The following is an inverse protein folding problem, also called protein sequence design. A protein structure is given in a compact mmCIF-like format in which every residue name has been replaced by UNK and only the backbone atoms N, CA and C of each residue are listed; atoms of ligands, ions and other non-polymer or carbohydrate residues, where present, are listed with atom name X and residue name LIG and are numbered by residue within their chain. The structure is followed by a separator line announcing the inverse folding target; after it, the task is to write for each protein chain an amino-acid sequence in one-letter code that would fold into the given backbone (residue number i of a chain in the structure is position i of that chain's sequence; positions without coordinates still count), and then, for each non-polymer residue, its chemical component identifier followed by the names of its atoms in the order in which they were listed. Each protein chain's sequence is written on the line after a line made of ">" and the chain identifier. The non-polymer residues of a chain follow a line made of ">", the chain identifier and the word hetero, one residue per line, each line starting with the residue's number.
data_IF_054315707092
#
_entry.id   IF_054315707092
#
_cell.length_a   1.000
_cell.length_b   1.000
_cell.length_c   1.000
_cell.angle_alpha   90.00
_cell.angle_beta   90.00
_cell.angle_gamma   90.00
#
_symmetry.space_group_name_H-M   'P 1'
#
loop_
_entity.id
_entity.type
_entity.pdbx_description
1 polymer ?
#
# COMPACT_ATOMS: atom_id res chain seq x y z
N UNK A 1 24.00 27.00 -74.75
CA UNK A 1 22.30 27.69 -73.78
C UNK A 1 21.64 26.58 -73.35
N UNK A 2 21.54 25.61 -74.07
CA UNK A 2 19.95 24.12 -73.54
C UNK A 2 20.80 23.39 -72.45
N UNK A 3 21.83 22.81 -72.19
CA UNK A 3 22.65 22.09 -71.02
C UNK A 3 22.47 23.14 -69.61
N UNK A 4 22.73 24.62 -69.56
CA UNK A 4 23.18 25.25 -68.65
C UNK A 4 21.59 25.91 -68.28
N UNK A 5 20.65 26.11 -69.15
CA UNK A 5 18.89 26.20 -68.83
C UNK A 5 18.57 25.02 -68.10
N UNK A 6 18.35 23.75 -68.87
CA UNK A 6 18.15 22.51 -67.81
C UNK A 6 19.00 22.45 -66.59
N UNK A 7 20.11 22.45 -66.14
CA UNK A 7 20.75 22.85 -65.23
C UNK A 7 19.94 23.08 -64.09
N UNK A 8 19.88 24.43 -64.59
CA UNK A 8 18.99 25.63 -63.82
C UNK A 8 17.52 25.41 -63.63
N UNK A 9 16.85 24.96 -64.63
CA UNK A 9 15.56 24.31 -64.35
C UNK A 9 15.41 23.10 -62.97
N UNK A 10 16.54 21.92 -63.20
CA UNK A 10 16.18 21.07 -61.69
C UNK A 10 16.64 21.20 -60.87
N UNK A 11 17.59 22.41 -60.42
CA UNK A 11 17.61 23.17 -59.47
C UNK A 11 16.75 24.19 -58.86
N UNK A 12 15.89 24.71 -59.45
CA UNK A 12 14.61 25.43 -59.55
C UNK A 12 13.60 24.21 -58.94
N UNK A 13 13.57 23.02 -59.59
CA UNK A 13 12.71 21.64 -59.35
C UNK A 13 12.86 21.45 -57.84
N UNK A 14 14.50 21.05 -57.52
CA UNK A 14 15.08 20.91 -56.60
C UNK A 14 14.68 21.45 -55.45
N UNK A 15 14.88 23.27 -55.70
CA UNK A 15 14.42 23.84 -54.35
C UNK A 15 13.26 23.93 -54.32
N UNK A 16 12.19 24.02 -55.27
CA UNK A 16 11.02 23.97 -55.19
C UNK A 16 9.82 23.14 -54.69
N UNK A 17 10.83 21.61 -54.88
CA UNK A 17 10.28 20.47 -54.44
C UNK A 17 10.94 20.39 -52.81
N UNK A 18 11.84 20.93 -52.68
CA UNK A 18 12.89 20.59 -51.20
C UNK A 18 11.74 20.53 -50.18
N UNK A 19 11.17 22.15 -50.58
CA UNK A 19 10.31 22.56 -49.35
C UNK A 19 8.82 21.84 -49.27
N UNK A 20 8.10 20.97 -50.40
CA UNK A 20 7.00 20.60 -50.48
C UNK A 20 7.22 19.21 -49.91
N UNK A 21 8.80 18.86 -50.12
CA UNK A 21 9.36 17.17 -49.51
C UNK A 21 10.08 17.80 -48.12
N UNK A 22 10.38 18.36 -47.38
CA UNK A 22 10.30 18.85 -46.23
C UNK A 22 9.14 18.78 -45.47
N UNK A 23 8.03 19.50 -46.57
CA UNK A 23 6.26 19.76 -45.11
C UNK A 23 5.91 18.31 -45.33
N UNK A 24 5.98 17.43 -46.47
CA UNK A 24 5.39 15.97 -46.78
C UNK A 24 6.22 14.98 -45.95
N UNK A 25 7.84 15.06 -45.72
CA UNK A 25 8.48 14.16 -44.46
C UNK A 25 8.18 15.08 -43.10
N UNK A 26 7.70 16.03 -42.92
CA UNK A 26 7.60 16.81 -41.55
C UNK A 26 6.01 15.81 -41.33
N UNK A 27 5.12 15.75 -42.12
CA UNK A 27 3.64 14.94 -41.74
C UNK A 27 4.25 13.99 -42.02
N UNK A 28 5.22 12.90 -42.15
CA UNK A 28 5.27 11.91 -42.38
C UNK A 28 6.72 11.04 -40.95
N UNK A 29 6.95 12.01 -40.17
CA UNK A 29 8.20 12.43 -39.29
C UNK A 29 7.60 11.27 -38.16
N UNK A 30 6.37 11.66 -37.99
CA UNK A 30 5.82 10.22 -36.57
C UNK A 30 6.27 9.43 -36.86
N UNK A 31 5.26 8.37 -38.31
CA UNK A 31 5.23 7.50 -39.09
C UNK A 31 6.74 6.81 -38.91
N UNK A 32 7.45 7.24 -39.80
CA UNK A 32 9.07 7.46 -39.66
C UNK A 32 9.75 6.90 -38.86
N UNK A 33 9.27 7.92 -37.76
CA UNK A 33 10.19 7.58 -36.44
C UNK A 33 9.62 6.34 -35.47
N UNK A 34 8.73 5.94 -35.79
CA UNK A 34 8.16 4.80 -35.17
C UNK A 34 8.56 3.85 -35.66
N UNK A 35 8.68 3.63 -36.79
CA UNK A 35 8.75 2.68 -37.86
C UNK A 35 10.22 2.32 -37.92
N UNK A 36 11.25 3.22 -37.84
CA UNK A 36 12.72 3.63 -36.92
C UNK A 36 12.58 2.78 -35.95
N UNK A 37 12.02 2.77 -34.84
CA UNK A 37 12.23 2.73 -33.35
C UNK A 37 11.72 1.38 -33.20
N UNK A 38 10.46 0.85 -33.79
CA UNK A 38 10.57 -0.48 -33.72
C UNK A 38 11.32 -1.33 -34.29
N UNK A 39 11.73 -0.98 -35.69
CA UNK A 39 13.24 -2.11 -36.24
C UNK A 39 14.37 -2.00 -35.56
N UNK A 40 14.41 -0.73 -34.48
CA UNK A 40 15.64 -1.40 -33.87
C UNK A 40 15.94 -2.81 -33.07
N UNK A 41 16.75 -3.72 -33.98
CA UNK A 41 16.87 -4.90 -33.23
C UNK A 41 18.13 -5.04 -32.30
N UNK A 42 17.63 -6.02 -31.21
CA UNK A 42 18.68 -6.41 -30.58
C UNK A 42 19.66 -6.80 -30.70
N UNK A 43 19.89 -7.69 -31.77
CA UNK A 43 20.72 -8.42 -32.80
C UNK A 43 22.29 -6.96 -33.29
N UNK A 44 22.05 -5.82 -33.40
CA UNK A 44 22.70 -5.08 -33.80
C UNK A 44 23.00 -4.38 -32.35
N UNK A 45 22.34 -4.52 -31.49
CA UNK A 45 22.46 -3.67 -30.21
C UNK A 45 23.18 -4.40 -29.15
N UNK A 46 24.20 -5.65 -29.71
CA UNK A 46 24.89 -6.02 -28.52
C UNK A 46 26.14 -5.54 -28.19
N UNK A 47 26.60 -4.20 -28.84
CA UNK A 47 27.57 -3.61 -28.94
C UNK A 47 27.50 -2.30 -27.71
N UNK A 48 27.58 -2.08 -26.54
CA UNK A 48 27.79 -1.13 -25.84
C UNK A 48 26.98 0.13 -26.66
N UNK A 49 27.99 0.69 -27.30
CA UNK A 49 28.18 2.02 -28.63
C UNK A 49 26.59 2.10 -29.46
N UNK A 50 26.00 0.70 -29.77
CA UNK A 50 25.08 0.89 -30.39
C UNK A 50 23.02 0.66 -29.02
N UNK A 51 23.53 0.49 -28.00
CA UNK A 51 23.42 0.43 -26.46
C UNK A 51 22.74 1.86 -26.62
N UNK A 52 23.65 2.46 -26.73
CA UNK A 52 24.50 4.03 -26.45
C UNK A 52 23.14 4.61 -27.76
N UNK A 53 23.25 4.27 -28.76
CA UNK A 53 23.13 4.90 -29.85
C UNK A 53 20.86 4.35 -29.52
N UNK A 54 20.41 3.33 -29.26
CA UNK A 54 19.26 3.11 -29.02
C UNK A 54 18.76 4.11 -28.04
N UNK A 55 19.23 4.65 -27.11
CA UNK A 55 18.82 4.82 -25.97
C UNK A 55 18.73 6.29 -26.56
N UNK A 56 19.55 6.90 -26.88
CA UNK A 56 19.70 8.38 -27.70
C UNK A 56 18.35 8.53 -28.21
N UNK A 57 18.54 7.56 -29.40
CA UNK A 57 17.16 7.78 -30.45
C UNK A 57 16.11 7.54 -29.49
N UNK A 58 16.08 7.03 -28.46
CA UNK A 58 14.64 7.05 -27.29
C UNK A 58 14.62 8.34 -26.96
N UNK A 59 15.63 9.28 -25.86
CA UNK A 59 15.97 10.27 -25.64
C UNK A 59 15.42 11.45 -26.81
N UNK A 60 15.64 11.15 -28.36
CA UNK A 60 14.96 12.15 -29.03
C UNK A 60 13.34 12.24 -29.40
N UNK A 61 12.67 10.77 -28.89
CA UNK A 61 11.49 10.81 -28.96
C UNK A 61 10.70 10.88 -27.98
N UNK A 62 11.18 10.80 -26.50
CA UNK A 62 10.52 11.07 -25.68
C UNK A 62 9.78 12.58 -25.29
N UNK A 63 10.54 13.01 -25.69
CA UNK A 63 9.91 15.26 -25.15
C UNK A 63 8.75 15.32 -26.87
N UNK A 64 8.93 14.79 -27.55
CA UNK A 64 7.91 14.72 -29.17
C UNK A 64 6.81 14.34 -29.37
N UNK A 65 6.70 13.53 -28.08
CA UNK A 65 5.30 13.03 -28.19
C UNK A 65 3.71 13.03 -28.54
N UNK A 66 3.72 14.41 -28.34
CA UNK A 66 2.10 14.59 -28.88
C UNK A 66 2.25 14.78 -30.44
N UNK A 67 3.25 14.28 -30.84
CA UNK A 67 3.32 14.10 -32.63
C UNK A 67 3.43 13.33 -33.01
N UNK A 68 3.40 12.13 -31.97
CA UNK A 68 3.31 10.77 -32.80
C UNK A 68 1.98 9.80 -32.01
N UNK A 69 1.40 9.03 -32.58
CA UNK A 69 0.57 8.17 -31.87
C UNK A 69 1.04 7.34 -30.48
N UNK A 70 0.60 8.23 -29.52
CA UNK A 70 1.06 7.60 -28.23
C UNK A 70 0.87 6.32 -27.95
N UNK A 71 -0.35 5.25 -28.66
CA UNK A 71 -0.42 4.05 -28.62
C UNK A 71 0.35 3.00 -29.04
N UNK A 72 1.24 3.59 -30.08
CA UNK A 72 2.07 2.91 -31.23
C UNK A 72 3.40 3.43 -30.40
N UNK A 73 3.47 4.44 -30.08
CA UNK A 73 4.73 4.75 -29.40
C UNK A 73 4.78 4.06 -27.99
N UNK A 74 4.17 3.73 -26.73
CA UNK A 74 3.80 2.75 -25.91
C UNK A 74 4.09 1.53 -25.99
N UNK A 75 3.33 0.92 -27.43
CA UNK A 75 3.92 -0.49 -27.35
C UNK A 75 5.10 -0.89 -28.15
N UNK A 76 5.78 0.02 -28.90
CA UNK A 76 7.02 0.15 -29.05
C UNK A 76 8.21 -0.34 -27.91
N UNK A 77 7.63 0.75 -27.08
CA UNK A 77 8.51 1.18 -25.57
C UNK A 77 8.38 -0.43 -24.99
N UNK A 78 7.32 -1.07 -24.66
CA UNK A 78 7.01 -2.37 -24.01
C UNK A 78 7.88 -3.49 -24.53
N UNK A 79 7.30 -3.75 -25.96
CA UNK A 79 8.09 -4.51 -27.17
C UNK A 79 9.58 -4.44 -26.89
N UNK A 80 10.44 -3.38 -26.54
CA UNK A 80 11.68 -3.25 -26.75
C UNK A 80 12.33 -3.69 -24.63
N UNK A 81 11.42 -3.11 -23.92
CA UNK A 81 11.56 -3.62 -22.38
C UNK A 81 11.48 -5.29 -22.23
N UNK A 82 10.64 -5.84 -22.81
CA UNK A 82 9.93 -7.33 -23.19
C UNK A 82 11.09 -8.04 -23.60
N UNK A 83 11.85 -7.34 -24.80
CA UNK A 83 12.62 -8.25 -25.49
C UNK A 83 14.11 -7.90 -24.48
N UNK A 84 14.65 -6.53 -24.30
CA UNK A 84 15.78 -6.44 -23.07
C UNK A 84 15.82 -7.38 -22.22
N UNK A 85 14.32 -7.90 -21.13
CA UNK A 85 14.44 -8.96 -20.50
C UNK A 85 14.39 -10.54 -21.11
N UNK A 86 13.79 -10.67 -21.57
CA UNK A 86 13.88 -11.74 -22.25
C UNK A 86 15.45 -12.68 -22.81
N UNK A 87 16.42 -11.41 -22.95
CA UNK A 87 17.93 -11.48 -23.33
C UNK A 87 18.84 -11.67 -22.38
N UNK A 88 18.01 -11.13 -21.06
CA UNK A 88 18.36 -10.78 -19.58
C UNK A 88 19.43 -9.62 -20.09
N UNK A 89 19.24 -8.54 -20.70
CA UNK A 89 19.76 -7.52 -20.85
C UNK A 89 19.39 -5.96 -19.47
N UNK A 90 19.27 -6.67 -18.36
CA UNK A 90 18.41 -6.12 -17.74
C UNK A 90 18.66 -4.64 -17.17
N UNK A 91 19.88 -4.13 -17.44
CA UNK A 91 20.54 -2.48 -17.78
C UNK A 91 20.08 -1.53 -18.63
N UNK A 92 19.73 -2.22 -19.26
CA UNK A 92 18.98 -1.52 -21.25
C UNK A 92 17.52 -1.22 -20.37
N UNK A 93 16.80 -2.05 -20.10
CA UNK A 93 15.59 -2.34 -19.66
C UNK A 93 15.78 -0.72 -18.40
N UNK A 94 16.59 -1.33 -17.40
CA UNK A 94 16.25 -0.24 -16.28
C UNK A 94 16.61 0.91 -16.88
N UNK A 95 17.42 1.54 -17.89
CA UNK A 95 18.16 2.63 -18.02
C UNK A 95 17.11 3.40 -19.65
N UNK A 96 16.05 2.24 -19.96
CA UNK A 96 15.10 2.78 -20.80
C UNK A 96 14.35 2.98 -20.44
N UNK A 97 13.47 2.18 -19.15
CA UNK A 97 12.83 2.65 -18.49
C UNK A 97 12.12 3.91 -17.93
N UNK A 98 14.00 4.31 -17.20
CA UNK A 98 13.95 5.37 -16.26
C UNK A 98 13.59 6.97 -17.86
N UNK A 99 14.34 6.53 -18.94
CA UNK A 99 14.29 7.77 -19.86
C UNK A 99 12.80 7.66 -19.77
N UNK A 100 11.89 6.62 -20.03
CA UNK A 100 10.46 6.71 -20.16
C UNK A 100 9.75 7.31 -18.81
N UNK A 101 10.37 7.26 -17.49
CA UNK A 101 10.12 7.87 -16.46
C UNK A 101 9.93 9.44 -16.18
N UNK A 102 11.60 9.69 -16.71
CA UNK A 102 12.11 11.39 -17.04
C UNK A 102 10.66 12.09 -17.69
N UNK A 103 10.08 11.53 -18.58
CA UNK A 103 9.09 12.39 -19.95
C UNK A 103 7.82 11.57 -19.11
N UNK A 104 7.60 11.29 -18.32
CA UNK A 104 6.08 10.72 -17.57
C UNK A 104 5.16 12.03 -18.08
N UNK A 105 5.70 13.18 -17.39
CA UNK A 105 5.13 14.63 -17.70
C UNK A 105 3.98 14.55 -18.95
N UNK A 106 4.90 14.21 -20.10
CA UNK A 106 4.35 14.36 -21.42
C UNK A 106 3.61 12.93 -22.28
N UNK A 107 3.10 11.90 -20.87
CA UNK A 107 2.54 10.90 -21.26
C UNK A 107 0.99 11.20 -21.21
N UNK A 108 0.41 10.61 -22.20
CA UNK A 108 -1.50 10.01 -21.86
C UNK A 108 -1.45 9.24 -20.81
N UNK A 109 -2.17 9.34 -19.72
CA UNK A 109 -2.28 8.45 -18.91
C UNK A 109 -3.34 7.23 -19.02
N UNK A 110 -4.07 7.29 -19.78
CA UNK A 110 -4.89 6.46 -20.87
C UNK A 110 -3.93 5.14 -21.23
N UNK A 111 -2.93 5.62 -21.66
CA UNK A 111 -1.37 4.39 -22.61
C UNK A 111 -0.71 4.31 -20.85
N UNK A 112 -0.30 4.60 -20.36
CA UNK A 112 0.33 4.11 -18.96
C UNK A 112 -0.48 3.18 -18.55
N UNK A 113 -2.16 3.42 -18.51
CA UNK A 113 -2.74 2.68 -17.52
C UNK A 113 -2.93 1.14 -18.53
N UNK A 114 -2.98 1.23 -19.59
CA UNK A 114 -3.76 0.20 -20.80
C UNK A 114 -2.58 -0.62 -21.12
N UNK A 115 -1.42 -0.24 -20.96
CA UNK A 115 0.16 -0.61 -21.65
C UNK A 115 1.38 -1.06 -21.02
N UNK A 116 1.25 0.26 -20.30
CA UNK A 116 2.83 0.09 -18.86
C UNK A 116 2.22 -0.61 -18.09
N UNK A 117 1.18 -0.07 -17.02
CA UNK A 117 0.69 -0.63 -15.88
C UNK A 117 0.83 -2.26 -15.70
N UNK A 118 0.09 -3.06 -16.35
CA UNK A 118 -0.10 -4.70 -16.55
C UNK A 118 1.93 -4.90 -16.89
N UNK A 119 2.26 -4.45 -17.68
CA UNK A 119 3.59 -4.52 -18.21
C UNK A 119 4.66 -4.36 -17.04
N UNK A 120 4.24 -3.22 -16.08
CA UNK A 120 5.40 -3.54 -15.04
C UNK A 120 4.98 -4.35 -13.51
N UNK A 121 3.99 -4.84 -13.71
CA UNK A 121 4.08 -6.13 -12.47
C UNK A 121 4.76 -7.00 -13.31
N UNK A 122 4.45 -7.40 -14.67
CA UNK A 122 5.47 -8.45 -15.40
C UNK A 122 6.56 -8.56 -15.39
N UNK A 123 7.32 -6.67 -15.44
CA UNK A 123 9.14 -6.62 -15.37
C UNK A 123 9.23 -6.96 -14.25
N UNK A 124 7.95 -6.54 -13.24
CA UNK A 124 9.09 -6.77 -11.54
C UNK A 124 9.05 -8.29 -11.74
N UNK A 125 7.95 -9.04 -11.71
CA UNK A 125 8.15 -10.55 -11.56
C UNK A 125 9.57 -10.97 -12.13
N UNK A 126 9.76 -10.75 -13.31
CA UNK A 126 10.99 -10.92 -14.30
C UNK A 126 12.84 -10.97 -13.51
N UNK A 127 12.65 -9.36 -12.86
CA UNK A 127 13.42 -8.58 -12.53
C UNK A 127 13.54 -8.95 -11.00
N UNK A 128 12.34 -9.41 -10.34
CA UNK A 128 12.99 -10.37 -8.94
C UNK A 128 13.16 -12.00 -9.17
N UNK A 129 12.98 -12.40 -10.47
CA UNK A 129 13.34 -13.81 -10.38
C UNK A 129 14.55 -13.76 -10.66
N UNK A 130 15.31 -12.72 -11.55
CA UNK A 130 16.50 -12.63 -11.81
C UNK A 130 17.77 -12.55 -10.76
N UNK A 131 16.71 -11.66 -9.82
CA UNK A 131 17.89 -11.46 -8.01
C UNK A 131 18.22 -12.57 -7.55
N UNK A 132 16.94 -13.12 -7.67
CA UNK A 132 16.99 -14.73 -6.72
C UNK A 132 18.04 -15.63 -7.48
N UNK A 133 18.35 -15.66 -8.78
CA UNK A 133 19.21 -16.11 -9.37
C UNK A 133 20.66 -15.74 -9.10
N UNK A 134 20.58 -14.41 -9.31
CA UNK A 134 22.28 -13.67 -9.28
C UNK A 134 22.81 -13.05 -7.70
N UNK A 135 21.72 -13.26 -6.58
CA UNK A 135 22.91 -13.50 -5.18
C UNK A 135 23.60 -14.07 -5.14
N UNK A 136 23.81 -15.53 -5.77
CA UNK A 136 25.46 -16.45 -5.96
C UNK A 136 26.43 -15.90 -6.53
N UNK A 137 26.05 -14.79 -7.57
CA UNK A 137 27.31 -14.30 -8.32
C UNK A 137 27.80 -12.44 -8.21
N UNK A 138 27.05 -11.91 -6.78
CA UNK A 138 27.17 -10.24 -6.22
C UNK A 138 27.68 -9.06 -7.72
N UNK A 139 26.39 -9.61 -8.65
CA UNK A 139 26.16 -8.52 -9.56
C UNK A 139 25.06 -7.68 -8.75
N UNK A 140 25.42 -6.23 -9.27
CA UNK A 140 24.43 -5.37 -9.22
C UNK A 140 22.87 -5.67 -9.97
N UNK A 141 21.58 -5.72 -9.13
CA UNK A 141 20.28 -6.31 -9.80
C UNK A 141 19.80 -4.45 -9.96
N UNK A 142 19.32 -4.27 -11.22
CA UNK A 142 18.38 -3.06 -11.14
C UNK A 142 17.37 -3.22 -10.83
N UNK A 143 16.58 -4.44 -10.02
CA UNK A 143 15.54 -4.28 -9.33
C UNK A 143 15.09 -3.23 -8.40
N UNK A 144 16.50 -2.79 -7.47
CA UNK A 144 16.08 -1.19 -6.92
C UNK A 144 15.59 -0.43 -8.14
N UNK A 145 15.56 0.08 -8.89
CA UNK A 145 15.06 1.04 -10.10
C UNK A 145 13.64 0.45 -10.17
N UNK A 146 13.24 -0.35 -10.31
CA UNK A 146 11.77 -0.98 -10.91
C UNK A 146 11.10 -1.18 -9.46
N UNK A 147 11.49 -1.20 -8.55
CA UNK A 147 10.66 -1.10 -7.38
C UNK A 147 10.55 -0.04 -6.64
N UNK A 148 11.79 0.52 -6.65
CA UNK A 148 11.38 1.87 -5.48
C UNK A 148 11.52 2.88 -6.33
N UNK A 149 11.69 3.04 -7.96
CA UNK A 149 11.89 3.83 -8.69
C UNK A 149 10.21 3.94 -9.66
N UNK A 150 10.43 3.69 -10.46
CA UNK A 150 9.51 3.26 -11.90
C UNK A 150 8.54 2.93 -11.23
N UNK A 151 7.99 1.93 -10.39
CA UNK A 151 6.92 1.24 -10.40
C UNK A 151 6.14 2.53 -9.27
N UNK A 152 6.37 2.96 -8.15
CA UNK A 152 6.23 4.00 -7.37
C UNK A 152 5.75 5.53 -8.43
N UNK A 153 6.30 5.39 -9.64
CA UNK A 153 6.36 6.79 -10.59
C UNK A 153 4.93 6.66 -11.05
N UNK A 154 4.61 5.29 -11.64
CA UNK A 154 3.58 5.05 -12.23
C UNK A 154 2.50 4.71 -12.07
N UNK A 155 2.30 4.56 -10.24
CA UNK A 155 1.47 4.30 -9.50
C UNK A 155 0.65 6.17 -9.10
N UNK A 156 2.25 6.79 -8.62
CA UNK A 156 2.01 7.90 -8.24
C UNK A 156 1.12 8.81 -9.27
N UNK A 157 1.58 8.73 -10.60
CA UNK A 157 0.84 9.77 -11.83
C UNK A 157 -0.68 8.82 -11.45
N UNK A 158 -1.12 7.83 -12.14
CA UNK A 158 -2.17 7.07 -11.86
C UNK A 158 -3.11 7.45 -10.87
N UNK A 159 -2.56 7.67 -9.65
CA UNK A 159 -3.05 7.98 -8.55
C UNK A 159 -3.74 9.18 -8.31
N UNK A 160 -3.23 10.36 -8.63
CA UNK A 160 -3.15 12.02 -9.15
C UNK A 160 -4.71 11.87 -9.89
N UNK A 161 -4.81 11.14 -10.85
CA UNK A 161 -5.75 11.11 -12.00
C UNK A 161 -6.79 10.64 -11.31
N UNK A 162 -8.20 11.73 -11.46
CA UNK A 162 -9.36 11.51 -10.38
C UNK A 162 -10.05 10.50 -11.71
N UNK A 163 -9.98 9.85 -12.77
CA UNK A 163 -10.59 9.01 -13.84
C UNK A 163 -9.54 7.43 -13.64
N UNK A 164 -8.22 7.69 -13.74
CA UNK A 164 -7.40 6.35 -13.77
C UNK A 164 -7.25 5.62 -12.61
N UNK A 165 -7.23 6.76 -11.22
CA UNK A 165 -6.89 5.39 -9.91
C UNK A 165 -7.90 4.54 -9.57
N UNK A 166 -8.71 4.07 -9.91
CA UNK A 166 -9.69 2.97 -9.71
C UNK A 166 -8.76 1.96 -10.47
N UNK A 167 -8.12 2.15 -11.69
CA UNK A 167 -7.08 1.08 -12.73
C UNK A 167 -6.62 0.32 -11.84
N UNK A 168 -5.62 1.71 -10.92
CA UNK A 168 -4.51 1.40 -10.08
C UNK A 168 -4.56 -0.03 -8.97
N UNK A 169 -5.82 0.01 -8.81
CA UNK A 169 -6.20 -1.28 -7.78
C UNK A 169 -7.01 -2.26 -8.18
N UNK A 170 -7.87 -2.10 -9.80
CA UNK A 170 -7.95 -3.02 -10.15
C UNK A 170 -7.12 -4.20 -10.79
N UNK A 171 -5.86 -3.10 -11.37
CA UNK A 171 -4.59 -4.28 -11.93
C UNK A 171 -3.69 -4.61 -11.16
N UNK A 172 -3.92 -4.05 -10.05
CA UNK A 172 -3.27 -5.01 -8.79
C UNK A 172 -3.84 -6.40 -8.06
N UNK A 173 -5.03 -5.89 -7.81
CA UNK A 173 -6.33 -6.97 -7.51
C UNK A 173 -6.16 -8.02 -8.74
N UNK A 174 -5.71 -7.79 -9.61
CA UNK A 174 -5.60 -8.86 -10.99
C UNK A 174 -4.58 -9.30 -10.83
N UNK A 175 -3.57 -8.88 -10.45
CA UNK A 175 -2.30 -9.21 -10.42
C UNK A 175 -1.95 -10.62 -9.40
N UNK A 176 -2.15 -10.01 -8.04
CA UNK A 176 -2.99 -10.64 -7.15
C UNK A 176 -2.86 -12.00 -7.12
N UNK A 177 -4.26 -11.97 -7.73
CA UNK A 177 -5.22 -13.14 -8.00
C UNK A 177 -3.95 -14.15 -8.96
N UNK A 178 -3.82 -13.47 -10.02
CA UNK A 178 -2.52 -14.11 -11.14
C UNK A 178 -1.70 -15.17 -10.19
N UNK A 179 -0.85 -14.10 -9.15
CA UNK A 179 0.14 -14.46 -8.45
C UNK A 179 -0.56 -16.03 -7.46
N UNK A 180 -1.34 -15.36 -7.05
CA UNK A 180 -1.92 -16.31 -5.94
C UNK A 180 -2.36 -18.01 -6.62
N UNK A 181 -3.14 -17.70 -7.81
CA UNK A 181 -3.22 -18.97 -8.66
C UNK A 181 -1.53 -20.09 -8.74
N UNK A 182 -0.52 -19.05 -9.50
CA UNK A 182 1.07 -19.67 -9.07
C UNK A 182 1.45 -20.68 -7.40
N UNK A 183 0.79 -19.86 -6.40
CA UNK A 183 1.31 -20.26 -5.13
C UNK A 183 0.99 -21.18 -4.68
N UNK A 184 -0.94 -21.46 -5.12
CA UNK A 184 -1.10 -22.18 -5.25
C UNK A 184 -0.75 -23.45 -5.95
N UNK A 185 -0.52 -23.54 -7.28
CA UNK A 185 0.08 -24.64 -7.57
C UNK A 185 1.65 -25.24 -7.18
N UNK A 186 2.24 -24.24 -6.85
CA UNK A 186 3.71 -24.39 -6.62
C UNK A 186 3.47 -25.05 -5.33
N UNK A 187 2.56 -25.01 -4.28
CA UNK A 187 2.09 -25.71 -3.16
C UNK A 187 1.70 -27.19 -3.75
N UNK A 188 0.94 -27.29 -4.48
CA UNK A 188 0.58 -28.38 -5.05
C UNK A 188 1.53 -29.61 -5.17
N UNK A 189 2.71 -28.75 -6.43
CA UNK A 189 3.84 -29.61 -6.44
C UNK A 189 4.94 -29.36 -5.46
N UNK A 190 4.37 -29.21 -4.55
CA UNK A 190 5.59 -29.33 -3.62
C UNK A 190 6.61 -28.52 -3.09
N UNK A 191 6.82 -27.22 -3.80
CA UNK A 191 7.49 -26.26 -4.02
C UNK A 191 7.18 -25.62 -2.98
N UNK A 192 7.15 -25.35 -1.55
CA UNK A 192 6.89 -24.86 -0.33
C UNK A 192 7.51 -23.38 -0.23
N UNK A 193 9.17 -23.70 -0.57
CA UNK A 193 9.70 -22.53 -0.62
C UNK A 193 9.57 -21.56 -1.58
N UNK A 194 9.58 -21.98 -2.90
CA UNK A 194 9.08 -20.67 -3.77
C UNK A 194 7.87 -20.29 -3.89
N UNK A 195 7.09 -21.09 -2.91
CA UNK A 195 5.17 -20.65 -2.97
C UNK A 195 5.66 -19.67 -1.35
N UNK A 196 6.22 -19.06 -0.72
CA UNK A 196 6.57 -18.63 0.38
C UNK A 196 7.80 -17.22 -0.34
N UNK A 197 8.41 -17.72 -1.00
CA UNK A 197 9.00 -16.49 -1.99
C UNK A 197 7.84 -15.87 -2.80
N UNK A 198 7.11 -16.25 -3.27
CA UNK A 198 6.26 -15.64 -3.93
C UNK A 198 5.12 -14.99 -3.06
N UNK A 199 5.01 -15.20 -1.88
CA UNK A 199 4.09 -14.62 -0.84
C UNK A 199 4.48 -13.22 -0.50
N UNK A 200 6.25 -13.50 -0.07
CA UNK A 200 6.82 -12.04 0.05
C UNK A 200 7.33 -11.40 -0.71
N UNK A 201 7.54 -11.73 -2.27
CA UNK A 201 7.48 -10.73 -3.28
C UNK A 201 6.13 -9.79 -2.96
N UNK A 202 5.05 -10.88 -3.41
CA UNK A 202 3.49 -9.96 -3.64
C UNK A 202 3.65 -9.16 -1.84
N UNK A 203 3.89 -9.31 -0.95
CA UNK A 203 3.54 -8.41 0.25
C UNK A 203 4.77 -7.13 0.26
N UNK A 204 5.58 -7.42 -0.61
CA UNK A 204 6.79 -6.13 -0.91
C UNK A 204 6.04 -5.10 -1.56
N UNK A 205 5.49 -5.68 -2.98
CA UNK A 205 5.23 -5.11 -3.64
C UNK A 205 3.57 -4.46 -3.42
N UNK A 206 3.13 -4.88 -2.59
CA UNK A 206 1.78 -4.07 -1.96
C UNK A 206 1.86 -3.03 -0.61
N UNK A 207 3.48 -3.63 0.03
CA UNK A 207 3.73 -2.27 0.53
C UNK A 207 4.59 -1.06 -0.25
N UNK A 208 5.02 -1.38 -0.98
CA UNK A 208 5.57 -0.24 -1.83
C UNK A 208 3.92 0.84 -2.37
N UNK A 209 3.41 0.06 -3.16
CA UNK A 209 1.83 0.38 -3.69
C UNK A 209 1.08 1.24 -2.57
N UNK A 210 1.06 1.01 -1.15
CA UNK A 210 0.33 1.29 -0.28
C UNK A 210 1.09 2.51 0.46
N UNK A 211 2.75 2.58 0.51
CA UNK A 211 3.33 3.80 0.48
C UNK A 211 2.98 4.89 -0.24
N UNK A 212 3.59 4.30 -1.64
CA UNK A 212 3.36 5.22 -2.68
C UNK A 212 2.25 6.34 -2.40
N UNK A 213 0.83 5.29 -2.01
CA UNK A 213 -0.73 5.99 -2.15
C UNK A 213 -0.70 7.01 -0.96
N UNK A 214 -0.24 6.66 0.87
CA UNK A 214 -0.16 7.16 1.27
C UNK A 214 0.78 8.47 1.44
N UNK A 215 1.67 8.43 0.99
CA UNK A 215 2.75 10.13 0.60
C UNK A 215 1.86 10.36 -0.40
N UNK A 216 1.23 9.97 -1.40
CA UNK A 216 0.16 11.26 -2.35
C UNK A 216 -0.96 11.31 -1.68
N UNK A 217 -1.67 11.15 -0.43
CA UNK A 217 -2.83 11.65 -0.31
C UNK A 217 -2.96 12.68 -0.04
N UNK A 218 -2.36 13.81 -0.19
CA UNK A 218 -2.66 15.24 0.50
C UNK A 218 -2.49 15.98 -1.10
N UNK A 219 -1.82 15.20 -1.88
CA UNK A 219 -1.91 15.21 -3.52
C UNK A 219 -2.56 14.88 -4.00
N UNK A 220 -3.09 13.96 -3.57
CA UNK A 220 -4.58 13.46 -4.35
C UNK A 220 -5.55 13.74 -3.71
N UNK A 221 -5.58 15.08 -3.16
CA UNK A 221 -6.70 15.73 -2.38
C UNK A 221 -7.67 16.33 -3.16
N UNK A 222 -7.46 15.77 -4.75
CA UNK A 222 -8.22 16.20 -5.79
C UNK A 222 -9.60 14.57 -5.59
N UNK A 223 -9.66 13.64 -5.18
CA UNK A 223 -10.69 12.60 -4.96
C UNK A 223 -10.54 11.52 -3.72
N UNK A 224 -11.44 12.34 -2.36
CA UNK A 224 -11.38 11.50 -1.36
C UNK A 224 -12.42 9.74 -1.82
N UNK A 225 -12.85 9.81 -2.79
CA UNK A 225 -13.68 8.84 -3.51
C UNK A 225 -12.91 7.48 -3.63
N UNK A 226 -11.56 7.80 -4.12
CA UNK A 226 -10.11 6.39 -4.19
C UNK A 226 -10.76 5.54 -2.86
N UNK A 227 -10.92 5.78 -1.68
CA UNK A 227 -11.21 4.99 -0.29
C UNK A 227 -12.58 4.81 -0.62
N UNK A 228 -13.50 5.09 -1.19
CA UNK A 228 -14.83 4.86 -1.01
C UNK A 228 -14.76 3.30 -1.70
N UNK A 229 -15.21 4.52 -3.28
CA UNK A 229 -15.15 3.78 -4.72
C UNK A 229 -14.23 2.68 -5.24
N UNK A 230 -12.98 3.21 -4.82
CA UNK A 230 -11.79 2.34 -5.71
C UNK A 230 -10.85 1.51 -5.40
N UNK A 231 -11.00 1.69 -3.58
CA UNK A 231 -9.89 0.78 -2.73
C UNK A 231 -10.51 -0.52 -2.82
N UNK A 232 -10.10 -1.37 -2.73
CA UNK A 232 -10.54 -2.66 -3.12
C UNK A 232 -11.23 -3.27 -1.74
N UNK A 233 -12.47 -3.87 -2.20
CA UNK A 233 -13.35 -4.29 -0.94
C UNK A 233 -12.63 -5.10 0.20
N UNK A 234 -12.09 -6.22 -0.24
CA UNK A 234 -11.32 -7.16 0.36
C UNK A 234 -10.33 -7.03 1.08
N UNK A 235 -9.73 -5.81 0.35
CA UNK A 235 -8.41 -5.30 1.38
C UNK A 235 -8.93 -4.45 2.86
N UNK A 236 -10.29 -4.13 2.74
CA UNK A 236 -10.92 -3.19 4.15
C UNK A 236 -11.21 -4.09 4.95
N UNK A 237 -10.43 -3.56 6.33
CA UNK A 237 -10.44 -4.32 7.12
C UNK A 237 -11.90 -4.83 8.34
N UNK A 238 -11.60 -6.22 8.40
CA UNK A 238 -13.24 -6.53 9.00
C UNK A 238 -12.85 -7.37 9.40
N UNK A 239 -13.34 -8.01 10.85
CA UNK A 239 -13.83 -9.30 11.41
C UNK A 239 -13.49 -10.41 10.83
N UNK A 240 -14.18 -10.19 9.60
CA UNK A 240 -13.56 -11.52 8.63
C UNK A 240 -12.73 -11.57 7.70
N UNK A 241 -12.17 -10.94 7.42
CA UNK A 241 -10.97 -10.73 6.92
C UNK A 241 -9.07 -10.44 7.38
N UNK A 242 -9.30 -10.13 8.61
CA UNK A 242 -8.53 -9.61 9.98
C UNK A 242 -7.53 -10.60 9.14
N UNK A 243 -7.50 -11.62 9.27
CA UNK A 243 -6.52 -12.83 8.80
C UNK A 243 -5.48 -13.02 7.97
N UNK A 244 -6.55 -12.11 6.76
CA UNK A 244 -5.94 -11.95 5.21
C UNK A 244 -4.65 -11.50 5.06
N UNK A 245 -3.87 -11.51 4.74
CA UNK A 245 -2.74 -11.51 4.14
C UNK A 245 -2.95 -9.94 3.65
N UNK A 246 -3.49 -9.71 2.51
CA UNK A 246 -3.81 -8.55 2.27
C UNK A 246 -4.27 -7.12 2.93
N UNK A 247 -5.22 -7.51 4.16
CA UNK A 247 -5.81 -6.70 5.33
C UNK A 247 -4.90 -6.39 6.18
N UNK A 248 -4.18 -7.72 6.51
CA UNK A 248 -2.96 -7.61 7.69
C UNK A 248 -1.64 -6.45 7.25
N UNK A 249 -1.60 -6.75 5.83
CA UNK A 249 -0.42 -5.45 5.18
C UNK A 249 -0.68 -4.19 5.29
N UNK A 250 -2.21 -4.28 4.54
CA UNK A 250 -2.74 -2.96 4.74
C UNK A 250 -3.20 -2.13 6.34
N UNK A 251 -3.29 -3.33 6.94
CA UNK A 251 -2.93 -2.45 8.68
C UNK A 251 -1.75 -2.28 9.29
N UNK A 252 -0.71 -2.94 8.86
CA UNK A 252 0.65 -2.54 9.18
C UNK A 252 1.13 -1.18 8.51
N UNK A 253 0.76 -1.24 7.45
CA UNK A 253 1.04 0.20 6.51
C UNK A 253 0.28 1.63 7.22
N UNK A 254 -1.23 1.02 7.39
CA UNK A 254 -1.70 2.05 8.23
C UNK A 254 -1.21 2.55 9.81
N UNK A 255 -0.88 1.55 10.44
CA UNK A 255 0.18 1.86 11.15
C UNK A 255 1.38 2.42 11.36
N UNK A 256 2.61 2.15 10.04
CA UNK A 256 3.47 2.99 10.50
C UNK A 256 3.04 4.27 9.74
N UNK A 257 2.40 4.76 9.04
CA UNK A 257 2.15 5.58 8.45
C UNK A 257 0.93 7.18 9.13
N UNK A 258 0.05 6.39 10.06
CA UNK A 258 -1.00 6.90 10.67
C UNK A 258 -0.29 6.90 12.37
N UNK A 259 0.81 5.75 12.68
CA UNK A 259 1.03 6.12 13.85
C UNK A 259 1.64 7.58 14.48
N UNK A 260 2.51 7.61 13.99
CA UNK A 260 3.52 9.10 14.18
C UNK A 260 2.26 10.25 14.40
N UNK A 261 1.54 10.28 13.29
CA UNK A 261 0.18 11.55 13.33
C UNK A 261 -0.76 11.06 14.43
N UNK A 262 -1.31 10.08 14.67
CA UNK A 262 -2.06 9.80 15.75
C UNK A 262 -1.80 10.47 17.04
N UNK A 263 -0.32 10.46 17.28
CA UNK A 263 0.20 11.08 18.99
C UNK A 263 0.22 12.78 18.30
N UNK A 264 -0.25 13.16 17.31
CA UNK A 264 0.55 14.40 17.22
C UNK A 264 -0.69 15.57 18.47
N UNK A 265 -0.05 16.47 19.00
CA UNK A 265 -0.92 17.41 19.71
C UNK A 265 -1.63 18.62 18.76
N UNK A 266 -1.92 17.80 17.64
CA UNK A 266 -2.41 19.50 16.99
C UNK A 266 -3.29 19.89 16.78
N UNK A 267 -3.94 20.82 17.42
CA UNK A 267 -5.08 21.86 17.37
C UNK A 267 -5.58 22.14 16.41
N UNK A 268 -5.27 21.53 14.92
CA UNK A 268 -5.54 21.90 13.73
C UNK A 268 -6.82 21.06 12.97
N UNK A 269 -7.98 21.90 13.00
CA UNK A 269 -9.35 20.54 12.91
C UNK A 269 -9.09 19.93 11.96
N UNK A 270 -8.38 20.24 10.47
CA UNK A 270 -8.92 19.82 8.81
C UNK A 270 -7.97 18.21 9.62
N UNK A 271 -6.96 18.30 10.17
CA UNK A 271 -6.20 17.13 10.19
C UNK A 271 -6.72 16.17 10.96
N UNK A 272 -7.68 16.10 11.85
CA UNK A 272 -8.30 15.00 12.55
C UNK A 272 -9.15 14.58 12.13
N UNK A 273 -10.06 15.27 11.37
CA UNK A 273 -11.14 15.07 9.97
C UNK A 273 -10.93 13.81 9.22
N UNK A 274 -9.59 14.01 8.74
CA UNK A 274 -9.03 13.05 7.70
C UNK A 274 -8.72 11.81 8.23
N UNK A 275 -8.55 11.55 9.36
CA UNK A 275 -8.38 10.44 10.41
C UNK A 275 -9.44 9.46 10.21
N UNK A 276 -10.59 10.03 10.79
CA UNK A 276 -11.76 9.57 11.21
C UNK A 276 -12.60 9.21 9.74
N UNK A 277 -12.24 9.92 8.84
CA UNK A 277 -12.70 9.53 7.49
C UNK A 277 -12.00 8.44 6.91
N UNK A 278 -10.85 8.17 7.04
CA UNK A 278 -9.70 7.22 6.83
C UNK A 278 -10.05 5.78 7.39
N UNK A 279 -10.80 5.97 8.81
CA UNK A 279 -10.51 4.36 9.32
C UNK A 279 -12.02 4.60 9.42
N UNK A 280 -13.06 5.27 8.99
CA UNK A 280 -14.10 4.68 8.61
C UNK A 280 -14.63 4.48 6.93
N UNK A 281 -13.53 4.44 6.30
CA UNK A 281 -13.32 3.78 4.68
C UNK A 281 -12.72 2.66 4.76
N UNK A 282 -11.38 2.51 5.53
CA UNK A 282 -10.50 1.37 5.83
C UNK A 282 -11.13 0.55 6.29
N UNK A 283 -11.53 0.79 7.84
CA UNK A 283 -12.38 -0.31 8.57
C UNK A 283 -14.08 -0.30 8.44
N UNK A 284 -14.40 -0.47 7.46
CA UNK A 284 -15.99 -0.60 7.57
C UNK A 284 -17.10 -1.38 8.53
N UNK A 285 -17.72 -1.07 9.27
CA UNK A 285 -18.81 -1.14 9.94
C UNK A 285 -18.03 -1.28 11.78
N UNK A 286 -16.46 -0.45 12.06
CA UNK A 286 -15.57 -0.23 12.58
C UNK A 286 -16.43 0.81 13.15
N UNK A 287 -16.44 1.22 14.37
CA UNK A 287 -16.99 2.87 15.09
C UNK A 287 -15.20 3.43 15.10
N UNK A 288 -15.37 4.61 14.19
CA UNK A 288 -13.74 5.25 14.04
C UNK A 288 -13.37 5.58 15.32
N UNK A 289 -14.15 6.34 16.03
CA UNK A 289 -13.79 6.70 17.63
C UNK A 289 -12.91 6.06 18.49
N UNK A 290 -13.95 4.21 19.04
CA UNK A 290 -13.30 3.18 19.66
C UNK A 290 -12.29 2.89 19.32
N UNK A 291 -11.95 2.74 18.03
CA UNK A 291 -10.98 2.38 17.45
C UNK A 291 -9.66 3.41 17.04
N UNK A 292 -9.92 4.79 17.28
CA UNK A 292 -8.80 5.37 16.94
C UNK A 292 -8.51 5.45 18.35
N UNK A 293 -9.26 6.03 19.13
CA UNK A 293 -8.93 5.82 20.50
C UNK A 293 -8.15 4.55 21.15
N UNK A 294 -8.28 3.03 20.71
CA UNK A 294 -7.48 2.16 20.98
C UNK A 294 -5.92 2.54 20.55
N UNK A 295 -5.93 2.79 18.90
CA UNK A 295 -5.08 2.76 18.59
C UNK A 295 -3.86 3.74 19.31
N UNK A 296 -4.65 5.07 20.18
CA UNK A 296 -3.76 5.99 20.71
C UNK A 296 -3.13 5.05 22.18
N UNK A 297 -4.31 4.57 22.70
CA UNK A 297 -4.19 3.52 24.04
C UNK A 297 -2.74 2.42 23.68
N UNK A 298 -3.06 1.87 22.53
CA UNK A 298 -2.17 0.77 22.22
C UNK A 298 -0.42 2.17 21.76
N UNK A 299 -0.39 2.62 21.41
CA UNK A 299 0.53 3.30 20.25
C UNK A 299 1.13 4.34 21.63
N UNK A 300 0.51 5.02 22.25
CA UNK A 300 0.74 6.36 22.73
C UNK A 300 2.29 5.83 24.09
N UNK A 301 2.33 6.98 24.80
CA UNK A 301 3.63 6.66 25.66
C UNK A 301 2.15 6.38 26.82
N UNK A 302 2.99 5.32 27.81
CA UNK A 302 2.27 5.13 28.97
C UNK A 302 2.07 5.84 29.98
N UNK A 303 0.41 6.23 30.28
CA UNK A 303 -0.15 7.12 31.08
C UNK A 303 -0.47 8.62 30.81
N UNK A 304 -0.69 8.69 28.86
CA UNK A 304 -1.29 9.88 28.86
C UNK A 304 -2.89 9.96 28.47
N UNK A 305 -3.42 9.11 29.24
CA UNK A 305 -4.63 8.77 29.40
C UNK A 305 -5.28 10.37 29.72
N UNK A 306 -4.90 11.45 30.08
CA UNK A 306 -5.50 12.12 30.13
C UNK A 306 -5.96 12.71 28.96
N UNK A 307 -4.71 12.77 28.46
CA UNK A 307 -4.41 13.22 27.00
C UNK A 307 -5.43 13.20 25.96
N UNK A 308 -5.78 11.18 25.92
CA UNK A 308 -6.31 10.60 25.01
C UNK A 308 -8.20 10.79 25.65
N UNK A 309 -8.03 11.20 26.31
CA UNK A 309 -9.58 12.00 27.12
C UNK A 309 -10.28 13.32 26.81
N UNK A 310 -8.97 14.02 27.31
CA UNK A 310 -8.79 15.39 26.81
C UNK A 310 -9.22 16.01 25.03
N UNK A 311 -8.78 14.85 24.20
CA UNK A 311 -8.61 15.35 23.09
C UNK A 311 -9.65 15.21 22.65
N UNK A 312 -10.41 16.44 21.91
CA UNK A 312 -11.89 16.57 21.68
C UNK A 312 -12.10 15.47 20.44
N UNK A 313 -12.75 14.60 20.11
CA UNK A 313 -13.02 13.82 19.07
C UNK A 313 -13.87 14.51 17.94
N UNK A 314 -12.74 14.62 17.09
CA UNK A 314 -13.57 15.38 16.10
C UNK A 314 -14.19 13.78 15.35
N UNK A 315 -14.62 13.32 16.18
CA UNK A 315 -16.12 12.57 15.75
C UNK A 315 -17.27 13.47 14.74
N UNK A 316 -16.84 14.07 13.96
CA UNK A 316 -17.81 13.73 12.88
C UNK A 316 -18.44 12.42 12.41
N UNK A 317 -19.48 12.37 12.82
CA UNK A 317 -20.00 10.73 12.20
C UNK A 317 -20.05 11.64 10.96
N UNK A 318 -19.25 11.06 10.09
CA UNK A 318 -19.00 11.60 8.70
C UNK A 318 -20.37 10.73 7.53
N UNK A 319 -21.56 10.71 8.24
CA UNK A 319 -22.74 10.63 7.32
C UNK A 319 -23.21 11.94 6.87
N UNK A 320 -23.06 12.55 5.67
CA UNK A 320 -24.00 14.06 5.27
C UNK A 320 -25.01 13.76 5.55
N UNK A 321 -25.25 15.25 6.92
CA UNK A 321 -26.46 16.24 6.12
C UNK A 321 -26.84 16.60 8.04
N UNK A 322 -26.11 18.03 7.77
CA UNK A 322 -27.02 19.10 8.37
C UNK A 322 -27.24 18.62 10.31
N UNK A 323 -26.56 19.11 10.80
CA UNK A 323 -26.80 19.99 12.30
C UNK A 323 -25.71 20.99 12.66
N UNK A 324 -26.28 22.03 11.82
CA UNK A 324 -25.90 23.84 12.61
C UNK A 324 -26.45 22.84 13.82
N UNK A 325 -26.32 23.58 15.81
CA UNK A 325 -26.68 23.92 16.62
C UNK A 325 -28.29 23.41 16.80
N UNK A 326 -28.13 22.55 17.18
CA UNK A 326 -29.31 21.62 17.41
C UNK A 326 -28.86 20.58 18.92
N UNK A 327 -29.14 21.09 19.97
CA UNK A 327 -29.24 20.51 21.27
C UNK A 327 -28.13 19.06 21.41
N UNK A 328 -27.34 19.53 22.15
CA UNK A 328 -25.62 18.36 22.57
C UNK A 328 -26.57 16.87 22.73
N UNK A 329 -27.65 16.85 23.59
CA UNK A 329 -28.10 15.65 23.99
C UNK A 329 -28.37 14.88 22.90
N UNK A 330 -28.99 15.31 21.85
CA UNK A 330 -29.23 14.75 20.97
C UNK A 330 -27.71 14.11 20.36
N UNK A 331 -27.32 14.81 19.62
CA UNK A 331 -25.60 14.18 19.32
C UNK A 331 -25.29 13.34 20.31
N UNK A 332 -25.16 13.37 21.59
CA UNK A 332 -24.88 12.40 22.65
C UNK A 332 -25.60 11.04 22.43
N UNK A 333 -26.74 10.81 22.47
CA UNK A 333 -27.42 9.87 22.24
C UNK A 333 -27.02 8.88 20.92
N UNK A 334 -27.15 9.22 19.98
CA UNK A 334 -26.78 8.69 18.23
C UNK A 334 -25.39 7.88 18.52
N UNK A 335 -24.59 8.90 19.23
CA UNK A 335 -22.95 8.68 19.79
C UNK A 335 -23.23 7.67 20.05
N UNK A 336 -23.97 6.80 21.49
CA UNK A 336 -24.24 6.04 22.04
C UNK A 336 -24.48 4.86 21.29
N UNK A 337 -25.88 4.90 20.60
CA UNK A 337 -26.41 3.95 19.49
C UNK A 337 -25.32 3.88 18.81
N UNK A 338 -24.76 4.23 17.77
CA UNK A 338 -23.56 4.05 16.64
C UNK A 338 -22.68 3.54 17.25
N UNK A 339 -21.87 3.82 18.83
CA UNK A 339 -21.40 3.02 19.76
C UNK A 339 -21.49 1.12 19.62
N UNK A 340 -22.52 1.24 19.91
CA UNK A 340 -23.30 0.04 20.42
C UNK A 340 -23.46 -1.21 19.07
N UNK A 341 -23.79 -0.45 18.54
CA UNK A 341 -24.60 -0.90 17.01
C UNK A 341 -22.55 -1.36 16.41
N UNK A 342 -21.85 -0.35 16.38
CA UNK A 342 -20.71 -1.15 16.17
C UNK A 342 -19.89 -1.71 16.94
N UNK A 343 -19.82 -1.74 18.04
CA UNK A 343 -18.40 -2.35 18.75
C UNK A 343 -18.36 -3.62 18.71
N UNK A 344 -19.45 -4.57 18.59
CA UNK A 344 -18.69 -6.22 18.17
C UNK A 344 -18.01 -5.92 17.32
N UNK A 345 -17.96 -5.63 16.04
CA UNK A 345 -17.42 -5.45 14.65
C UNK A 345 -15.90 -4.87 15.41
N UNK A 346 -15.57 -3.85 15.96
CA UNK A 346 -14.76 -2.84 16.24
C UNK A 346 -14.13 -3.65 17.35
N UNK A 347 -14.33 -4.36 18.09
CA UNK A 347 -14.17 -4.96 19.18
C UNK A 347 -12.83 -6.31 18.24
N UNK A 348 -13.63 -7.54 17.63
CA UNK A 348 -13.12 -8.02 16.66
C UNK A 348 -12.46 -7.66 16.22
N UNK A 349 -11.75 -6.70 15.43
CA UNK A 349 -11.11 -5.99 14.57
C UNK A 349 -10.02 -5.34 15.13
N UNK A 350 -9.78 -5.02 16.56
CA UNK A 350 -9.15 -4.57 17.52
C UNK A 350 -8.33 -6.02 18.15
N UNK A 351 -9.19 -7.05 17.62
CA UNK A 351 -8.89 -8.79 18.04
C UNK A 351 -7.85 -8.87 17.58
N UNK A 352 -8.27 -9.09 16.14
CA UNK A 352 -7.51 -9.48 14.82
C UNK A 352 -6.32 -8.88 14.54
N UNK A 353 -6.04 -7.53 15.03
CA UNK A 353 -5.01 -6.19 15.24
C UNK A 353 -4.10 -7.04 16.62
N UNK A 354 -4.54 -7.41 17.44
CA UNK A 354 -4.09 -8.17 18.04
C UNK A 354 -3.55 -9.39 18.04
N UNK A 355 -3.81 -10.03 17.07
CA UNK A 355 -3.94 -11.70 16.82
C UNK A 355 -2.76 -11.92 16.04
N UNK A 356 -2.78 -10.91 15.00
CA UNK A 356 -1.78 -11.37 13.41
C UNK A 356 -0.43 -11.17 13.82
N UNK A 357 -0.18 -10.66 14.92
CA UNK A 357 1.58 -9.78 15.43
C UNK A 357 2.46 -10.97 15.95
N UNK A 358 2.06 -12.28 15.31
CA UNK A 358 3.49 -13.21 15.58
C UNK A 358 4.99 -12.69 15.08
N UNK A 359 5.22 -11.87 14.26
CA UNK A 359 6.16 -11.27 13.63
C UNK A 359 6.98 -10.22 13.41
N UNK A 360 5.87 -9.23 14.24
CA UNK A 360 7.18 -7.90 14.06
C UNK A 360 7.13 -6.92 15.42
N UNK A 361 8.26 -6.79 15.40
CA UNK A 361 8.51 -6.10 16.84
C UNK A 361 7.87 -5.16 17.37
N UNK A 362 7.43 -4.31 15.99
CA UNK A 362 6.94 -2.43 15.64
C UNK A 362 5.55 -2.28 16.23
N UNK A 363 5.10 -2.11 17.49
CA UNK A 363 3.80 -1.29 17.10
C UNK A 363 2.90 -1.88 17.09
N UNK A 364 1.82 -1.66 18.78
CA UNK A 364 1.49 -1.07 19.67
C UNK A 364 1.38 -1.38 20.99
N UNK A 365 1.62 -2.54 21.30
CA UNK A 365 1.77 -2.85 22.68
C UNK A 365 3.28 -2.79 22.56
N UNK A 366 4.22 -1.52 22.91
CA UNK A 366 5.35 -1.76 22.96
C UNK A 366 5.77 -2.74 24.06
N UNK A 367 6.46 -3.55 23.85
CA UNK A 367 6.94 -4.48 24.79
C UNK A 367 7.95 -3.88 25.24
N UNK A 368 7.79 -3.52 26.21
CA UNK A 368 8.87 -2.88 27.39
C UNK A 368 9.56 -3.81 28.14
N UNK A 369 10.75 -4.74 27.90
CA UNK A 369 11.52 -5.06 28.65
C UNK A 369 11.20 -6.16 30.04
N UNK A 370 10.52 -5.09 30.83
CA UNK A 370 9.65 -5.66 31.92
C UNK A 370 8.16 -6.21 31.86
N UNK A 371 7.63 -6.04 30.41
CA UNK A 371 6.28 -7.26 30.73
C UNK A 371 6.57 -8.52 29.55
N UNK A 372 7.76 -8.79 29.73
CA UNK A 372 8.13 -10.34 29.61
C UNK A 372 8.66 -10.68 31.15
N UNK A 373 8.52 -12.10 31.39
CA UNK A 373 9.61 -12.33 32.61
C UNK A 373 10.34 -12.93 31.82
N UNK A 374 11.79 -13.04 32.88
CA UNK A 374 13.46 -13.10 32.02
C UNK A 374 13.29 -14.66 31.59
N UNK A 375 12.29 -15.54 32.21
CA UNK A 375 12.15 -16.67 31.64
C UNK A 375 11.39 -16.85 29.89
N UNK A 376 10.41 -16.01 29.69
CA UNK A 376 9.35 -16.40 28.46
C UNK A 376 10.18 -15.47 27.57
N UNK A 377 11.23 -14.10 28.07
CA UNK A 377 12.65 -13.76 26.58
C UNK A 377 13.29 -14.73 26.51
N UNK A 378 14.23 -15.49 27.40
CA UNK A 378 15.39 -16.05 26.70
C UNK A 378 15.12 -17.58 26.25
N UNK A 379 13.41 -18.19 26.17
CA UNK A 379 12.81 -19.50 26.00
C UNK A 379 11.91 -19.05 25.01
N UNK A 380 11.78 -17.56 24.56
CA UNK A 380 10.83 -17.33 23.49
C UNK A 380 10.89 -17.93 22.14
N UNK A 381 11.72 -18.78 21.82
CA UNK A 381 12.27 -19.15 20.45
C UNK A 381 12.32 -20.32 20.85
N UNK A 382 12.01 -21.70 21.64
CA UNK A 382 11.60 -22.74 22.28
C UNK A 382 10.39 -23.08 22.40
N UNK A 383 9.59 -21.94 22.75
CA UNK A 383 8.06 -22.47 22.88
C UNK A 383 7.48 -22.92 21.68
N UNK A 384 6.08 -23.73 22.08
CA UNK A 384 5.20 -23.95 21.23
C UNK A 384 4.40 -23.08 20.71
N UNK A 385 3.24 -23.10 19.70
CA UNK A 385 2.70 -22.01 19.28
C UNK A 385 1.43 -21.98 20.52
N UNK A 386 1.10 -22.92 21.22
CA UNK A 386 0.08 -22.74 21.71
C UNK A 386 0.84 -21.94 23.07
N UNK A 387 2.14 -22.00 23.43
CA UNK A 387 2.78 -21.60 24.70
C UNK A 387 2.86 -20.08 24.26
N UNK A 388 3.56 -19.88 23.07
CA UNK A 388 3.40 -18.47 22.58
C UNK A 388 2.00 -17.93 23.04
N UNK A 389 0.94 -18.37 22.65
CA UNK A 389 -0.36 -17.51 22.33
C UNK A 389 -0.65 -17.85 23.89
N UNK A 390 -0.51 -18.55 24.94
CA UNK A 390 -0.35 -18.50 26.63
C UNK A 390 -0.17 -17.33 27.08
N UNK A 391 1.27 -17.13 26.38
CA UNK A 391 2.15 -16.09 27.23
C UNK A 391 1.43 -14.96 26.60
N UNK A 392 1.10 -14.33 25.39
CA UNK A 392 0.62 -13.40 24.96
C UNK A 392 -0.61 -12.85 25.05
N UNK A 393 -1.72 -14.29 25.62
CA UNK A 393 -3.06 -14.33 26.38
C UNK A 393 -2.76 -13.28 27.94
N UNK A 394 -1.90 -14.07 28.29
CA UNK A 394 -1.25 -12.97 29.81
C UNK A 394 -0.82 -12.28 29.71
N UNK A 395 0.11 -11.80 29.20
CA UNK A 395 0.51 -10.31 28.81
C UNK A 395 -0.63 -9.39 28.44
N UNK A 396 -1.22 -9.65 27.45
CA UNK A 396 -2.78 -8.81 27.15
C UNK A 396 -3.77 -8.42 28.36
N UNK A 397 -3.49 -9.66 28.81
CA UNK A 397 -4.22 -10.13 30.57
C UNK A 397 -4.03 -8.52 30.89
N UNK A 398 -2.85 -8.61 31.59
CA UNK A 398 -1.88 -7.38 32.75
C UNK A 398 -2.10 -6.36 31.84
N UNK A 399 -1.87 -6.08 30.87
CA UNK A 399 -1.74 -4.68 30.46
C UNK A 399 -3.28 -3.76 30.51
N UNK A 400 -3.99 -5.13 30.02
CA UNK A 400 -5.82 -4.06 29.73
C UNK A 400 -6.44 -4.35 31.56
N UNK A 401 -5.57 -4.80 32.44
CA UNK A 401 -6.03 -4.60 33.94
C UNK A 401 -5.64 -3.59 34.27
N UNK A 402 -3.98 -3.32 34.13
CA UNK A 402 -3.65 -2.15 34.72
C UNK A 402 -4.03 -0.82 33.95
N UNK A 403 -4.39 -1.08 32.87
CA UNK A 403 -5.48 0.42 32.00
C UNK A 403 -6.48 0.57 32.25
N UNK A 404 -7.05 -0.39 33.07
CA UNK A 404 -8.88 -0.45 33.75
C UNK A 404 -8.43 0.06 35.13
N UNK A 405 -7.23 -0.33 35.70
CA UNK A 405 -6.77 0.21 36.92
C UNK A 405 -7.13 1.39 36.71
N UNK A 406 -5.80 2.18 35.80
CA UNK A 406 -5.71 3.62 35.59
C UNK A 406 -7.16 4.52 35.21
N UNK A 407 -8.01 3.65 34.31
CA UNK A 407 -8.86 4.54 33.95
C UNK A 407 -9.94 4.69 35.11
N UNK A 408 -9.83 3.98 36.22
CA UNK A 408 -10.86 3.79 37.61
C UNK A 408 -10.20 4.56 38.54
N UNK A 409 -8.67 4.85 38.40
CA UNK A 409 -8.23 5.54 39.62
C UNK A 409 -8.93 6.80 39.73
N UNK A 410 -8.86 7.26 40.95
CA UNK A 410 -8.99 8.80 42.00
C UNK A 410 -8.63 9.72 40.89
N UNK A 411 -7.36 9.99 40.90
CA UNK A 411 -7.12 10.95 39.91
C UNK A 411 -7.73 11.20 38.46
N UNK A 412 -7.94 10.24 37.64
CA UNK A 412 -8.97 9.90 36.33
C UNK A 412 -10.12 10.05 36.61
N UNK A 413 -10.72 9.81 37.51
CA UNK A 413 -12.30 9.90 37.46
C UNK A 413 -12.42 11.69 38.19
N UNK A 414 -11.76 12.08 39.50
CA UNK A 414 -11.81 13.57 40.01
C UNK A 414 -11.38 14.28 38.30
N UNK A 415 -10.67 13.75 37.44
CA UNK A 415 -10.43 14.84 36.24
C UNK A 415 -11.64 14.98 35.24
N UNK A 416 -12.45 13.64 35.39
CA UNK A 416 -13.49 13.24 34.22
C UNK A 416 -14.96 13.90 34.75
N UNK A 417 -15.05 13.88 36.06
CA UNK A 417 -16.06 14.11 36.87
C UNK A 417 -16.63 15.40 37.23
N UNK A 418 -15.44 16.52 36.32
CA UNK A 418 -15.82 17.96 35.61
C UNK A 418 -15.93 18.32 34.94
N UNK A 419 -16.81 17.01 33.51
CA UNK A 419 -16.87 17.28 32.25
C UNK A 419 -17.97 16.01 32.01
N UNK A 420 -19.38 16.33 31.78
CA UNK A 420 -19.84 14.80 31.29
C UNK A 420 -19.19 14.14 30.55
N UNK A 421 -18.68 15.25 29.22
CA UNK A 421 -18.14 14.34 28.35
C UNK A 421 -17.20 13.39 28.25
N UNK A 422 -16.46 14.13 29.33
CA UNK A 422 -14.85 13.61 29.71
C UNK A 422 -15.46 12.04 30.25
N UNK A 423 -16.48 12.19 31.20
CA UNK A 423 -16.63 10.91 32.14
C UNK A 423 -17.71 9.67 30.49
N UNK A 424 -18.57 10.37 30.05
CA UNK A 424 -18.54 9.59 28.93
C UNK A 424 -17.70 8.80 28.35
N UNK A 425 -16.49 9.79 27.96
CA UNK A 425 -15.46 8.68 27.29
C UNK A 425 -14.94 8.02 27.77
N UNK A 426 -14.50 8.12 29.20
CA UNK A 426 -13.92 7.45 30.59
C UNK A 426 -14.97 5.83 30.23
N UNK A 427 -16.05 6.24 30.91
CA UNK A 427 -17.00 4.68 31.10
C UNK A 427 -16.92 3.93 29.70
N UNK A 428 -17.25 4.74 28.28
CA UNK A 428 -16.45 4.39 27.11
C UNK A 428 -15.50 3.47 27.42
N UNK A 429 -14.24 4.06 26.97
CA UNK A 429 -13.33 3.14 27.55
C UNK A 429 -12.95 1.77 28.42
N UNK A 430 -13.58 2.20 29.40
CA UNK A 430 -14.05 1.16 30.71
C UNK A 430 -14.41 0.06 29.84
N UNK A 431 -15.62 0.34 29.16
CA UNK A 431 -16.35 -1.09 28.53
C UNK A 431 -15.78 -1.21 27.83
N UNK A 432 -14.62 -0.62 26.82
CA UNK A 432 -13.80 -1.37 25.82
C UNK A 432 -12.55 -2.18 26.63
N UNK A 433 -12.41 -2.24 27.56
CA UNK A 433 -11.12 -2.15 28.03
C UNK A 433 -11.51 -3.46 28.44
N UNK A 434 -12.93 -3.53 29.50
CA UNK A 434 -13.83 -4.80 29.92
C UNK A 434 -14.07 -5.93 29.19
N UNK A 435 -14.82 -5.61 27.88
CA UNK A 435 -14.63 -6.36 26.91
C UNK A 435 -13.09 -6.89 26.01
N UNK A 436 -12.46 -6.15 26.08
CA UNK A 436 -10.91 -7.16 25.44
C UNK A 436 -10.76 -7.56 26.60
N UNK A 437 -10.64 -7.52 28.00
CA UNK A 437 -10.61 -8.74 29.29
C UNK A 437 -11.31 -9.86 28.56
N UNK A 438 -12.77 -9.71 28.65
CA UNK A 438 -13.55 -10.84 28.99
C UNK A 438 -13.12 -12.05 27.28
N UNK A 439 -12.80 -11.67 26.11
CA UNK A 439 -12.52 -11.81 25.04
C UNK A 439 -11.20 -12.48 25.23
N UNK A 440 -10.09 -12.00 25.83
CA UNK A 440 -8.74 -12.70 26.21
C UNK A 440 -8.97 -13.76 26.81
N UNK A 441 -9.96 -13.91 27.92
CA UNK A 441 -10.40 -14.68 29.02
C UNK A 441 -10.87 -16.02 28.35
N UNK A 442 -11.85 -15.39 27.27
CA UNK A 442 -12.84 -16.50 26.31
C UNK A 442 -11.33 -17.86 25.42
N UNK A 443 -10.43 -16.51 24.91
CA UNK A 443 -9.19 -17.31 24.31
C UNK A 443 -8.36 -18.60 24.72
N UNK A 444 -8.29 -17.95 26.43
CA UNK A 444 -7.39 -19.20 27.29
C UNK A 444 -8.04 -20.01 27.47
N UNK A 445 -9.48 -19.62 27.38
CA UNK A 445 -10.35 -21.38 28.00
C UNK A 445 -10.06 -21.80 26.72
N UNK A 446 -10.65 -21.64 25.23
CA UNK A 446 -10.51 -22.54 24.62
C UNK A 446 -9.34 -23.01 23.77
N UNK A 447 -8.22 -22.81 24.62
CA UNK A 447 -6.72 -23.27 24.37
C UNK A 447 -6.74 -25.03 25.26
N UNK A 448 -6.72 -25.96 24.49
CA UNK A 448 -6.67 -26.99 25.38
C UNK A 448 -5.04 -27.05 26.53
N UNK A 449 -5.34 -27.24 27.04
CA UNK A 449 -3.99 -27.63 28.44
C UNK A 449 -3.28 -28.47 27.54
N UNK A 450 -2.22 -27.96 27.34
CA UNK A 450 -0.80 -28.57 27.42
C UNK A 450 -0.31 -29.62 28.29
N UNK A 451 -1.32 -29.98 29.71
CA UNK A 451 -1.00 -30.42 30.63
C UNK A 451 -2.04 -32.20 30.90
N UNK A 452 -2.29 -32.32 29.41
CA UNK A 452 -3.03 -33.95 29.63
C UNK A 452 -2.14 -35.26 28.94
N UNK A 453 -1.43 -35.45 30.18
CA UNK A 453 -0.31 -36.40 29.45
C UNK A 453 -1.28 -37.94 29.81
N UNK A 454 -2.17 -38.19 28.85
CA UNK A 454 -3.08 -39.55 29.00
C UNK A 454 -4.12 -39.75 28.04
N UNK A 455 -3.56 -39.92 26.53
CA UNK A 455 -4.15 -41.45 25.99
C UNK A 455 -3.42 -41.58 24.73
N UNK A 456 -2.14 -42.44 25.06
CA UNK A 456 -1.84 -43.47 24.39
C UNK A 456 -2.48 -44.58 24.95
N UNK A 457 -3.62 -45.16 24.57
CA UNK A 457 -4.82 -46.14 24.33
C UNK A 457 -3.94 -47.09 23.62
N UNK A 458 -3.11 -48.00 24.10
CA UNK A 458 -3.21 -49.37 23.40
C UNK A 458 -4.52 -49.94 22.78
N UNK A 459 -4.17 -50.09 21.36
CA UNK A 459 -4.60 -51.31 20.70
C UNK A 459 -4.24 -50.90 19.35
#
# INVERSE_FOLDING_TARGET
>A
MGKTLAIFAVFILIVYFWKLFQDVLEGYKPEIGLKFLSKLCLSEVRNEKNQEKMLKAWESFWPESSEYDERELNKVFVEHIDRFLQEEEFALAARLSQGYQDNFAAREDLFVVNSVLPKVFEWMEIFWKSETKIQSEKVYVPTTHFQHSFFPKVVQRLLLSPVYSSFVFEEFEKYIKHVEKKIQRERKEGNLQLATEYKHYIDDLLRVLLSTFYENRNNAGVNPDVWKSYFPKGWKITSNNSEEWEAETVLDHFIVNYGSHLFQKSDEPLFNQSLSDIVNMLFPGVNSGLFTAWIRFACGPENDIKGIIKLNPMFRLSNSFVSQVGNQGESERKLLEDIEKRKEETINVIFGFLGTFDGYRDVPLTYDEDDFSEEDRENWGDYSEEKKKQVLANFRRSKFRKLLGNLNSKEIKDFCGKNEVYEAKRKGFVKLIELLLERVEQEATNSPSADDPQSHGTT
#
